data_IF_472393235688
#
_entry.id   IF_472393235688
#
_cell.length_a   1.000
_cell.length_b   1.000
_cell.length_c   1.000
_cell.angle_alpha   90.00
_cell.angle_beta   90.00
_cell.angle_gamma   90.00
#
_symmetry.space_group_name_H-M   'P 1'
#
loop_
_entity.id
_entity.type
_entity.pdbx_description
1 polymer ?
#
# COMPACT_ATOMS: atom_id res chain seq x y z
N UNK A 1 -28.34 12.17 -15.93
CA UNK A 1 -28.76 11.85 -13.88
C UNK A 1 -27.55 10.93 -13.47
N UNK A 2 -26.35 11.14 -13.66
CA UNK A 2 -24.71 10.59 -13.24
C UNK A 2 -24.38 11.23 -12.69
N UNK A 3 -24.63 12.87 -13.30
CA UNK A 3 -23.59 13.68 -12.80
C UNK A 3 -23.89 14.04 -10.68
N UNK A 4 -25.08 13.73 -10.46
CA UNK A 4 -24.69 14.00 -8.85
C UNK A 4 -24.58 13.13 -7.81
N UNK A 5 -23.35 11.92 -8.56
CA UNK A 5 -23.03 11.07 -7.58
C UNK A 5 -21.54 11.13 -7.07
N UNK A 6 -21.04 12.35 -6.84
CA UNK A 6 -20.29 13.14 -6.58
C UNK A 6 -20.40 12.46 -4.67
N UNK A 7 -20.07 11.28 -4.39
CA UNK A 7 -20.53 10.48 -3.60
C UNK A 7 -19.03 10.25 -2.57
N UNK A 8 -19.02 11.90 -1.89
CA UNK A 8 -18.47 12.27 -0.12
C UNK A 8 -17.75 11.32 0.14
N UNK A 9 -16.74 10.88 -0.98
CA UNK A 9 -15.08 10.20 -0.77
C UNK A 9 -14.42 11.29 -0.58
N UNK A 10 -14.65 12.55 -1.07
CA UNK A 10 -13.93 14.19 -1.76
C UNK A 10 -13.90 14.95 -0.06
N UNK A 11 -14.07 14.44 0.53
CA UNK A 11 -13.80 15.39 2.23
C UNK A 11 -13.43 15.02 3.34
N UNK A 12 -12.40 13.83 2.93
CA UNK A 12 -11.68 13.32 4.18
C UNK A 12 -10.26 13.56 3.72
N UNK A 13 -9.92 13.89 2.48
CA UNK A 13 -8.62 14.29 1.99
C UNK A 13 -7.90 15.19 2.22
N UNK A 14 -7.41 15.82 3.05
CA UNK A 14 -6.44 16.66 3.20
C UNK A 14 -5.52 15.90 4.44
N UNK A 15 -3.97 15.95 3.79
CA UNK A 15 -2.83 15.84 4.63
C UNK A 15 -2.65 14.38 5.83
N UNK A 16 -3.29 13.42 6.08
CA UNK A 16 -3.00 12.35 6.66
C UNK A 16 -2.36 11.02 5.84
N UNK A 17 -3.20 10.72 4.40
CA UNK A 17 -3.03 9.46 3.95
C UNK A 17 -1.66 9.33 3.39
N UNK A 18 -0.96 10.35 3.30
CA UNK A 18 0.60 10.29 2.67
C UNK A 18 1.89 9.58 3.73
N UNK A 19 1.39 9.67 4.77
CA UNK A 19 2.62 9.29 5.52
C UNK A 19 2.35 8.07 6.16
N UNK A 20 1.08 7.62 6.11
CA UNK A 20 0.07 5.99 6.91
C UNK A 20 0.48 4.87 5.80
N UNK A 21 0.16 4.95 4.41
CA UNK A 21 0.26 4.07 3.54
C UNK A 21 1.73 3.73 3.34
N UNK A 22 2.78 4.28 3.36
CA UNK A 22 4.41 4.51 3.67
C UNK A 22 4.55 3.07 4.76
N UNK A 23 3.80 3.46 5.83
CA UNK A 23 3.99 2.61 7.16
C UNK A 23 3.15 1.52 6.80
N UNK A 24 2.06 1.17 6.77
CA UNK A 24 1.02 0.10 6.49
C UNK A 24 2.09 -0.76 5.46
N UNK A 25 2.12 -0.22 4.28
CA UNK A 25 2.93 -1.28 3.36
C UNK A 25 4.75 -1.69 3.92
N UNK A 26 5.49 -0.17 5.06
CA UNK A 26 6.74 -0.44 5.57
C UNK A 26 6.76 -1.22 6.06
N UNK A 27 5.73 -2.27 6.95
CA UNK A 27 5.85 -2.63 7.70
C UNK A 27 6.12 -4.55 7.79
N UNK A 28 6.62 -4.37 6.08
CA UNK A 28 7.28 -6.06 5.67
C UNK A 28 8.01 -5.83 5.02
N UNK A 29 9.05 -5.36 5.87
CA UNK A 29 10.98 -5.64 5.55
C UNK A 29 11.65 -6.70 5.28
N UNK A 30 10.73 -7.79 5.02
CA UNK A 30 10.43 -9.20 4.96
C UNK A 30 10.15 -9.47 3.29
N UNK A 31 10.82 -9.82 2.20
CA UNK A 31 10.54 -10.12 1.15
C UNK A 31 9.47 -10.97 1.17
N UNK A 32 8.33 -10.29 1.03
CA UNK A 32 6.73 -11.10 1.09
C UNK A 32 6.67 -10.98 -0.40
N UNK A 33 6.77 -12.42 -1.03
CA UNK A 33 6.65 -12.64 -2.47
C UNK A 33 5.50 -12.14 -2.63
N UNK A 34 5.37 -10.96 -3.83
CA UNK A 34 4.05 -10.93 -4.11
C UNK A 34 3.64 -11.47 -5.84
N UNK A 35 2.99 -12.70 -4.85
CA UNK A 35 2.42 -13.57 -5.89
C UNK A 35 1.40 -12.74 -6.99
N UNK A 36 0.24 -12.11 -6.96
CA UNK A 36 -0.49 -11.40 -7.82
C UNK A 36 -0.89 -9.65 -7.51
N UNK A 37 -1.19 -9.04 -8.74
CA UNK A 37 -1.75 -7.66 -8.38
C UNK A 37 -3.33 -7.38 -7.34
N UNK A 38 -3.47 -8.48 -7.43
CA UNK A 38 -5.11 -8.21 -6.27
C UNK A 38 -4.69 -9.34 -5.60
N UNK A 39 -3.98 -8.78 -4.48
CA UNK A 39 -4.12 -9.23 -3.09
C UNK A 39 -5.52 -9.06 -2.13
N UNK A 40 -5.12 -9.76 -1.04
CA UNK A 40 -6.26 -10.07 0.04
C UNK A 40 -6.43 -8.38 0.85
N UNK A 41 -5.84 -7.84 0.71
CA UNK A 41 -6.09 -6.14 1.19
C UNK A 41 -6.83 -5.06 0.32
N UNK A 42 -6.23 -5.39 -0.73
CA UNK A 42 -6.57 -4.73 -2.24
C UNK A 42 -8.33 -5.28 -2.06
N UNK A 43 -8.56 -6.54 -2.10
CA UNK A 43 -9.93 -6.97 -2.08
C UNK A 43 -10.80 -6.34 -1.12
N UNK A 44 -10.22 -6.55 0.28
CA UNK A 44 -10.83 -5.66 1.66
C UNK A 44 -11.14 -4.50 1.52
N UNK A 45 -9.77 -3.48 0.83
CA UNK A 45 -10.56 -2.24 0.18
C UNK A 45 -11.36 -2.12 -0.33
N UNK A 46 -11.85 -2.89 -1.34
CA UNK A 46 -13.09 -2.47 -2.51
C UNK A 46 -14.13 -3.66 -2.14
N UNK A 47 -14.24 -4.13 -0.85
CA UNK A 47 -15.22 -4.61 -0.08
C UNK A 47 -15.64 -3.78 0.74
N UNK A 48 -15.12 -2.85 1.38
CA UNK A 48 -15.56 -1.71 2.23
C UNK A 48 -16.30 -0.79 1.25
N UNK A 49 -15.61 -0.70 0.23
CA UNK A 49 -16.10 0.90 -0.87
C UNK A 49 -17.57 -0.06 -1.57
N UNK A 50 -17.59 -1.00 -1.82
CA UNK A 50 -18.64 -1.71 -2.24
C UNK A 50 -19.95 -1.76 -1.55
N UNK A 51 -19.90 -2.25 -0.35
CA UNK A 51 -20.69 -2.17 0.89
C UNK A 51 -20.70 -1.21 1.62
N UNK A 52 -20.37 -0.33 1.55
CA UNK A 52 -20.89 1.11 1.95
C UNK A 52 -21.61 1.83 1.05
N UNK A 53 -21.31 1.67 -0.53
CA UNK A 53 -22.06 2.09 -1.62
C UNK A 53 -22.82 1.30 -1.89
N UNK A 54 -23.01 -0.03 -1.80
CA UNK A 54 -24.49 -1.12 -1.76
C UNK A 54 -25.67 -0.14 -0.24
N UNK A 55 -25.28 -0.04 0.40
CA UNK A 55 -26.33 0.54 1.68
C UNK A 55 -26.56 1.71 1.54
N UNK A 56 -25.56 2.88 0.55
CA UNK A 56 -26.06 4.44 0.11
C UNK A 56 -26.80 4.15 -1.07
N UNK A 57 -26.78 3.19 -2.30
CA UNK A 57 -27.74 3.19 -3.32
C UNK A 57 -29.29 2.46 -3.43
N UNK A 58 -29.75 2.43 -1.94
CA UNK A 58 -31.04 1.78 -1.71
C UNK A 58 -31.60 1.29 -2.38
N UNK A 59 -31.02 1.08 -3.68
CA UNK A 59 -31.16 -0.32 -4.44
C UNK A 59 -30.60 -1.88 -4.37
N UNK A 60 -30.98 -2.40 -3.14
CA UNK A 60 -30.26 -3.47 -2.50
C UNK A 60 -30.66 -4.86 -3.61
N UNK A 61 -30.10 -4.71 -4.87
CA UNK A 61 -29.34 -6.03 -5.83
C UNK A 61 -28.23 -6.73 -5.26
N UNK A 62 -28.04 -7.48 -4.50
CA UNK A 62 -26.52 -8.29 -4.19
C UNK A 62 -26.02 -8.46 -5.18
N UNK A 63 -26.55 -9.56 -6.99
CA UNK A 63 -26.27 -10.05 -7.39
C UNK A 63 -25.29 -9.07 -8.80
N UNK A 64 -25.87 -7.87 -8.37
CA UNK A 64 -25.78 -6.56 -9.21
C UNK A 64 -24.28 -6.11 -8.77
N UNK A 65 -24.19 -5.85 -7.37
CA UNK A 65 -22.73 -4.99 -6.54
C UNK A 65 -22.24 -6.01 -6.86
N UNK A 66 -22.28 -7.52 -6.73
CA UNK A 66 -21.18 -8.44 -6.63
C UNK A 66 -20.51 -8.18 -8.14
N UNK A 67 -20.94 -8.49 -9.05
CA UNK A 67 -20.92 -7.79 -10.99
C UNK A 67 -19.66 -6.94 -10.68
N UNK A 68 -20.08 -5.45 -10.00
CA UNK A 68 -19.97 -4.80 -9.45
C UNK A 68 -18.55 -4.98 -9.25
N UNK A 69 -18.35 -5.64 -8.32
CA UNK A 69 -17.06 -5.81 -7.50
C UNK A 69 -16.04 -6.40 -8.06
N UNK A 70 -16.50 -7.36 -8.61
CA UNK A 70 -15.37 -7.86 -9.96
C UNK A 70 -15.35 -7.33 -11.18
N UNK A 71 -16.22 -6.25 -11.38
CA UNK A 71 -15.63 -5.86 -12.49
C UNK A 71 -14.62 -4.36 -12.04
N UNK A 72 -14.83 -3.49 -10.90
CA UNK A 72 -13.73 -3.13 -10.08
C UNK A 72 -12.64 -3.49 -9.78
N UNK A 73 -12.39 -4.85 -9.57
CA UNK A 73 -11.30 -5.03 -9.49
C UNK A 73 -10.53 -5.63 -10.33
N UNK A 74 -11.37 -6.16 -11.58
CA UNK A 74 -10.59 -6.01 -13.12
C UNK A 74 -10.30 -4.55 -13.44
N UNK A 75 -10.62 -3.47 -13.15
CA UNK A 75 -10.44 -2.11 -13.50
C UNK A 75 -9.22 -1.50 -12.69
N UNK A 76 -8.76 -2.76 -11.83
CA UNK A 76 -7.75 -2.02 -11.22
C UNK A 76 -6.42 -2.47 -11.76
N UNK A 77 -6.64 -3.67 -12.44
CA UNK A 77 -5.71 -4.89 -13.19
C UNK A 77 -5.71 -4.10 -14.38
N UNK A 78 -6.37 -3.75 -14.69
CA UNK A 78 -6.39 -2.82 -16.43
C UNK A 78 -5.60 -1.45 -15.93
N UNK A 79 -5.65 -0.60 -14.92
CA UNK A 79 -4.88 0.45 -14.69
C UNK A 79 -3.58 0.14 -14.07
N UNK A 80 -3.01 -1.29 -13.58
CA UNK A 80 -1.97 -1.53 -13.50
C UNK A 80 -1.19 -1.74 -14.96
N UNK A 81 -1.43 -2.42 -15.82
CA UNK A 81 -1.17 -2.90 -17.02
C UNK A 81 -1.40 -1.30 -17.92
N UNK A 82 -2.42 -0.70 -17.91
CA UNK A 82 -1.73 0.62 -18.33
C UNK A 82 -0.77 1.87 -18.19
N UNK A 83 -0.49 1.83 -16.92
CA UNK A 83 0.99 2.48 -16.43
C UNK A 83 1.17 2.01 -16.41
N UNK A 84 2.40 0.48 -16.71
CA UNK A 84 3.22 -0.22 -17.29
C UNK A 84 3.66 0.16 -19.23
N UNK A 85 2.15 0.26 -19.69
CA UNK A 85 2.59 0.51 -21.18
C UNK A 85 2.75 2.30 -21.21
N UNK A 86 2.78 3.02 -20.11
CA UNK A 86 2.95 4.53 -20.20
C UNK A 86 4.42 4.89 -20.45
N UNK A 87 5.17 4.08 -19.64
CA UNK A 87 6.60 4.04 -19.69
C UNK A 87 7.31 3.49 -21.00
N UNK A 88 6.60 2.70 -21.66
CA UNK A 88 6.68 2.27 -23.23
C UNK A 88 6.24 3.20 -23.91
N UNK A 89 5.08 4.24 -24.19
CA UNK A 89 4.89 5.08 -24.62
C UNK A 89 5.97 6.48 -24.73
N UNK A 90 6.39 6.93 -23.46
CA UNK A 90 7.32 7.65 -23.00
C UNK A 90 8.43 7.31 -23.93
N UNK A 91 9.26 5.78 -23.87
CA UNK A 91 10.50 6.07 -24.55
C UNK A 91 10.47 5.62 -25.83
N UNK A 92 9.02 5.04 -26.62
CA UNK A 92 8.66 5.37 -28.01
C UNK A 92 9.03 6.66 -28.77
N UNK A 93 8.17 7.78 -27.54
CA UNK A 93 7.83 9.55 -28.25
C UNK A 93 9.25 10.17 -27.84
N UNK A 94 10.28 9.49 -27.14
CA UNK A 94 11.68 10.01 -26.71
C UNK A 94 12.47 9.73 -28.11
N UNK A 95 12.35 8.01 -28.21
CA UNK A 95 12.89 7.51 -29.46
C UNK A 95 12.35 8.33 -31.03
N UNK A 96 11.50 8.65 -30.63
CA UNK A 96 11.19 9.94 -32.14
C UNK A 96 11.49 10.96 -31.90
N UNK A 97 12.08 11.62 -30.70
CA UNK A 97 12.56 12.64 -30.66
C UNK A 97 14.06 12.86 -30.88
N UNK A 98 15.10 11.90 -29.76
CA UNK A 98 16.44 11.85 -30.63
C UNK A 98 16.40 11.13 -31.84
N UNK A 99 15.43 10.54 -32.82
CA UNK A 99 15.53 10.61 -34.35
C UNK A 99 15.71 12.11 -34.90
N UNK A 100 14.63 12.69 -34.45
CA UNK A 100 14.36 14.03 -35.17
C UNK A 100 16.04 15.11 -34.90
N UNK A 101 16.09 15.02 -34.01
CA UNK A 101 17.49 15.78 -32.71
C UNK A 101 18.55 15.08 -33.92
N UNK A 102 18.93 13.28 -34.19
CA UNK A 102 20.25 13.20 -35.28
C UNK A 102 19.92 13.45 -36.59
N UNK A 103 18.86 13.59 -36.69
CA UNK A 103 18.46 13.88 -38.50
C UNK A 103 18.73 15.56 -38.58
N UNK A 104 19.01 16.73 -37.38
CA UNK A 104 19.36 17.89 -37.63
C UNK A 104 20.83 17.92 -37.15
N UNK A 105 21.10 17.12 -36.18
CA UNK A 105 22.37 17.47 -35.86
C UNK A 105 23.80 16.86 -37.29
N UNK A 106 23.04 15.92 -38.24
CA UNK A 106 23.61 15.45 -39.48
C UNK A 106 24.08 16.59 -40.61
N UNK A 107 22.45 17.03 -40.26
CA UNK A 107 22.65 18.23 -41.22
C UNK A 107 23.36 19.68 -41.41
N UNK A 108 23.31 19.70 -39.45
CA UNK A 108 23.94 20.88 -39.01
C UNK A 108 25.77 20.85 -39.07
N UNK A 109 25.91 19.66 -39.13
CA UNK A 109 27.37 19.29 -38.82
C UNK A 109 27.72 19.48 -37.03
N UNK A 110 26.59 19.27 -36.29
CA UNK A 110 26.74 19.34 -34.97
C UNK A 110 26.44 17.81 -34.11
N UNK A 111 26.95 17.79 -32.70
CA UNK A 111 26.79 16.85 -31.78
C UNK A 111 25.65 16.18 -31.60
N UNK A 112 25.71 14.49 -32.05
CA UNK A 112 24.37 13.91 -32.15
C UNK A 112 23.88 13.79 -30.46
N UNK A 113 22.84 13.37 -30.32
CA UNK A 113 22.15 13.03 -29.43
C UNK A 113 22.60 12.21 -28.83
N UNK A 114 22.99 11.77 -27.14
CA UNK A 114 22.74 10.41 -26.92
C UNK A 114 21.89 8.99 -27.08
N UNK A 115 21.86 8.20 -26.95
CA UNK A 115 20.45 7.12 -27.54
C UNK A 115 20.27 6.14 -26.44
N UNK A 116 21.00 6.62 -25.08
CA UNK A 116 21.19 5.54 -23.75
C UNK A 116 19.88 5.43 -23.24
N UNK A 117 19.22 6.49 -23.09
CA UNK A 117 17.78 6.68 -22.65
C UNK A 117 16.96 5.74 -23.31
N UNK A 118 17.19 6.26 -25.04
CA UNK A 118 15.49 5.68 -25.69
C UNK A 118 15.79 4.39 -26.64
N UNK A 119 17.09 3.50 -26.06
CA UNK A 119 17.08 2.15 -25.97
C UNK A 119 17.56 1.49 -24.47
N UNK A 120 17.03 2.29 -23.35
CA UNK A 120 17.24 1.91 -21.88
C UNK A 120 16.81 -0.06 -22.05
N UNK A 121 17.20 -0.66 -21.91
CA UNK A 121 17.42 -1.90 -21.70
C UNK A 121 16.35 -2.72 -21.19
N UNK A 122 15.92 -1.93 -19.79
CA UNK A 122 15.41 -2.15 -18.95
C UNK A 122 13.32 -1.93 -19.92
N UNK A 123 13.24 -1.13 -20.15
CA UNK A 123 12.40 -0.70 -21.44
C UNK A 123 11.72 -0.95 -22.54
N UNK A 124 13.07 -1.85 -23.17
CA UNK A 124 13.38 -1.88 -24.53
C UNK A 124 12.51 -3.38 -23.92
N UNK A 125 12.80 -4.43 -22.76
CA UNK A 125 12.18 -5.59 -22.63
C UNK A 125 11.05 -5.40 -22.18
N UNK A 126 9.88 -4.52 -21.88
CA UNK A 126 8.81 -4.29 -21.49
C UNK A 126 8.31 -4.05 -22.45
N UNK A 127 8.87 -3.27 -23.96
CA UNK A 127 8.13 -2.92 -24.89
C UNK A 127 7.99 -4.16 -25.45
N UNK A 128 8.80 -5.23 -25.39
CA UNK A 128 8.84 -6.63 -26.05
C UNK A 128 8.09 -7.47 -25.19
N UNK A 129 7.20 -7.54 -24.31
CA UNK A 129 6.75 -8.30 -23.04
C UNK A 129 5.07 -8.89 -23.92
N UNK A 130 5.39 -10.17 -23.68
CA UNK A 130 4.37 -10.72 -24.11
C UNK A 130 3.11 -10.70 -23.66
N UNK A 131 2.89 -10.43 -22.27
CA UNK A 131 1.95 -10.56 -22.01
C UNK A 131 1.37 -9.04 -22.02
N UNK A 132 2.13 -8.45 -21.32
CA UNK A 132 2.06 -6.68 -21.42
C UNK A 132 0.74 -6.45 -23.27
N UNK A 133 1.61 -6.69 -24.37
CA UNK A 133 0.98 -6.55 -25.34
C UNK A 133 -0.05 -7.32 -25.75
N UNK A 134 -0.11 -9.11 -25.29
CA UNK A 134 -1.30 -9.48 -25.34
C UNK A 134 -2.63 -8.52 -24.60
N UNK A 135 -2.46 -7.98 -23.86
CA UNK A 135 -3.38 -7.15 -22.46
C UNK A 135 -3.73 -5.99 -23.77
N UNK A 136 -2.81 -5.31 -24.35
CA UNK A 136 -2.71 -3.90 -25.06
C UNK A 136 -3.74 -4.12 -26.41
N UNK A 137 -4.03 -5.60 -26.91
CA UNK A 137 -4.74 -5.59 -27.98
C UNK A 137 -6.21 -5.34 -27.91
N UNK A 138 -6.40 -5.63 -26.42
CA UNK A 138 -8.11 -5.62 -26.33
C UNK A 138 -8.51 -4.88 -25.53
N UNK A 139 -7.70 -3.57 -25.45
CA UNK A 139 -8.16 -2.28 -24.80
C UNK A 139 -8.76 -1.08 -25.46
N UNK A 140 -9.53 -0.48 -24.80
CA UNK A 140 -10.27 0.63 -25.50
C UNK A 140 -9.14 1.74 -25.50
N UNK A 141 -8.55 1.90 -24.38
CA UNK A 141 -8.06 2.85 -24.82
C UNK A 141 -6.37 2.70 -24.70
N UNK A 142 -5.36 4.06 -25.40
CA UNK A 142 -4.04 4.11 -25.04
C UNK A 142 -3.50 5.10 -25.32
N UNK A 143 -2.30 5.32 -24.79
CA UNK A 143 -1.36 6.96 -24.67
C UNK A 143 -1.17 7.25 -25.96
N UNK A 144 -1.20 6.41 -27.19
CA UNK A 144 -1.59 7.37 -28.20
C UNK A 144 -2.71 8.31 -28.66
N UNK A 145 -3.54 7.83 -27.54
CA UNK A 145 -4.70 8.78 -27.77
C UNK A 145 -4.70 10.50 -26.55
N UNK A 146 -3.45 10.24 -26.29
CA UNK A 146 -3.06 11.11 -25.06
C UNK A 146 -1.73 11.83 -25.07
N UNK A 147 -1.21 11.69 -26.52
CA UNK A 147 0.15 12.39 -26.94
C UNK A 147 0.90 13.40 -26.27
N UNK A 148 -0.32 14.05 -25.70
CA UNK A 148 0.39 15.42 -25.24
C UNK A 148 0.88 15.51 -24.03
N UNK A 149 -0.01 14.75 -23.11
CA UNK A 149 0.60 14.25 -21.67
C UNK A 149 1.83 13.49 -22.05
N UNK A 150 1.91 12.58 -22.77
CA UNK A 150 3.53 11.53 -22.31
C UNK A 150 4.42 12.45 -23.11
N UNK A 151 3.76 13.88 -24.16
CA UNK A 151 5.23 14.81 -24.42
C UNK A 151 5.47 15.78 -23.19
N UNK A 152 4.65 16.17 -22.22
CA UNK A 152 4.72 16.71 -21.33
C UNK A 152 5.60 16.32 -20.03
N UNK A 153 5.09 14.70 -19.97
CA UNK A 153 6.25 13.77 -18.97
C UNK A 153 7.58 13.65 -19.67
N UNK A 154 7.64 13.16 -20.76
CA UNK A 154 8.94 13.89 -21.89
C UNK A 154 9.77 14.83 -21.18
N UNK A 155 9.08 16.12 -21.53
CA UNK A 155 10.25 17.36 -20.59
C UNK A 155 10.21 17.11 -19.72
N UNK A 156 9.45 16.90 -18.81
CA UNK A 156 9.57 16.86 -17.21
C UNK A 156 10.78 15.89 -17.31
N UNK A 157 10.72 14.65 -17.73
CA UNK A 157 12.10 13.89 -17.42
C UNK A 157 13.50 14.11 -17.86
N UNK A 158 13.52 14.72 -19.18
CA UNK A 158 14.99 15.75 -19.34
C UNK A 158 14.72 16.76 -18.86
N UNK A 159 14.31 17.52 -17.90
CA UNK A 159 14.47 18.77 -17.11
C UNK A 159 14.57 17.89 -15.68
N UNK A 160 14.73 16.56 -15.16
CA UNK A 160 14.68 16.43 -14.01
C UNK A 160 16.04 15.96 -13.66
N UNK A 161 16.41 16.69 -12.14
CA UNK A 161 17.83 15.65 -12.19
C UNK A 161 18.38 13.94 -12.06
N UNK A 162 16.95 13.40 -11.73
CA UNK A 162 17.70 12.02 -11.75
C UNK A 162 17.67 11.24 -13.83
N UNK A 163 17.27 12.22 -14.46
CA UNK A 163 17.66 12.36 -15.49
C UNK A 163 19.06 12.40 -16.05
N UNK A 164 18.97 13.83 -16.30
CA UNK A 164 20.61 14.40 -15.69
C UNK A 164 21.61 13.33 -15.56
N UNK A 165 21.86 12.94 -14.14
CA UNK A 165 22.21 12.28 -13.25
C UNK A 165 22.72 10.68 -13.71
N UNK A 166 21.40 9.98 -14.77
CA UNK A 166 21.82 9.16 -15.47
C UNK A 166 22.33 9.05 -16.46
N UNK A 167 22.11 10.11 -17.58
CA UNK A 167 22.81 10.24 -18.31
C UNK A 167 24.08 10.66 -18.56
N UNK A 168 24.61 11.09 -17.37
CA UNK A 168 25.81 11.51 -16.86
C UNK A 168 27.12 10.41 -16.36
N UNK A 169 26.02 9.25 -15.95
CA UNK A 169 26.76 8.27 -15.49
C UNK A 169 27.79 7.25 -16.36
N UNK A 170 28.90 6.68 -16.19
CA UNK A 170 29.35 5.55 -17.10
C UNK A 170 28.45 3.94 -16.44
N UNK A 171 28.43 4.03 -15.72
CA UNK A 171 27.05 2.82 -15.19
C UNK A 171 25.84 1.97 -16.79
N UNK A 172 26.50 1.29 -17.59
CA UNK A 172 25.59 1.00 -18.15
C UNK A 172 24.90 -0.41 -18.29
N UNK A 173 24.31 -0.57 -17.03
CA UNK A 173 24.11 -1.79 -16.34
C UNK A 173 22.53 -1.92 -16.26
N UNK A 174 22.16 -3.15 -16.77
CA UNK A 174 20.62 -3.58 -16.50
C UNK A 174 19.68 -2.84 -15.14
N UNK A 175 21.07 -3.14 -14.39
CA UNK A 175 20.41 -2.77 -13.18
C UNK A 175 20.21 -0.88 -12.98
N UNK A 176 21.19 -0.36 -13.37
CA UNK A 176 20.92 1.24 -13.46
C UNK A 176 19.36 1.72 -15.21
N UNK A 177 19.52 0.67 -15.28
CA UNK A 177 18.50 1.39 -16.49
C UNK A 177 16.97 0.90 -15.92
N UNK A 178 16.78 -0.12 -14.81
CA UNK A 178 15.61 -0.67 -14.39
C UNK A 178 15.95 0.83 -13.20
N UNK A 179 16.66 0.86 -12.30
CA UNK A 179 16.42 2.04 -11.31
C UNK A 179 16.42 3.55 -11.91
N UNK A 180 16.44 3.71 -12.69
CA UNK A 180 16.13 5.32 -12.93
C UNK A 180 14.58 5.19 -13.53
N UNK A 181 14.18 3.78 -14.35
CA UNK A 181 12.50 3.90 -14.69
C UNK A 181 11.94 4.08 -13.01
N UNK A 182 12.52 3.15 -12.00
CA UNK A 182 11.63 3.43 -10.69
C UNK A 182 11.71 4.26 -10.09
N UNK A 183 12.68 5.44 -10.31
CA UNK A 183 12.89 6.61 -9.84
C UNK A 183 11.95 7.76 -10.71
N UNK A 184 12.03 7.73 -12.15
CA UNK A 184 11.17 8.47 -12.78
C UNK A 184 9.45 8.17 -12.27
N UNK A 185 9.23 6.91 -12.31
CA UNK A 185 8.16 6.65 -11.92
C UNK A 185 7.01 7.35 -10.93
N UNK A 186 8.22 6.70 -9.17
CA UNK A 186 8.00 7.80 -8.31
C UNK A 186 7.89 8.98 -8.02
N UNK A 187 8.76 9.92 -8.73
CA UNK A 187 9.21 11.52 -7.92
C UNK A 187 7.99 11.95 -9.55
N UNK A 188 7.67 11.52 -10.75
CA UNK A 188 7.47 12.24 -11.63
C UNK A 188 5.88 11.86 -12.40
N UNK A 189 5.81 10.72 -12.14
CA UNK A 189 4.11 9.75 -12.55
C UNK A 189 3.42 9.51 -11.37
N UNK A 190 3.80 8.92 -10.20
CA UNK A 190 3.24 8.68 -8.95
C UNK A 190 2.52 9.84 -8.64
N UNK A 191 2.67 11.01 -8.02
CA UNK A 191 2.17 12.42 -7.95
C UNK A 191 1.85 13.07 -9.15
N UNK A 192 1.36 12.92 -10.06
CA UNK A 192 1.21 13.87 -11.40
C UNK A 192 -0.05 14.16 -11.19
N UNK A 193 -0.65 15.30 -10.99
CA UNK A 193 -1.85 15.93 -11.06
C UNK A 193 -2.68 15.86 -12.77
N UNK A 194 -1.71 16.12 -13.06
CA UNK A 194 -2.33 15.93 -14.86
C UNK A 194 -2.68 14.94 -15.34
N UNK A 195 -1.82 13.97 -14.92
CA UNK A 195 -1.81 12.34 -15.17
C UNK A 195 -3.21 12.08 -14.34
N UNK A 196 -3.20 12.21 -12.80
CA UNK A 196 -4.76 12.10 -12.31
C UNK A 196 -5.99 12.38 -13.10
N UNK A 197 -6.22 13.49 -13.55
CA UNK A 197 -6.76 13.68 -13.96
C UNK A 197 -7.40 13.25 -15.52
N UNK A 198 -6.09 12.82 -16.24
CA UNK A 198 -6.60 12.18 -17.74
C UNK A 198 -6.84 10.45 -17.02
N UNK A 199 -6.90 10.15 -15.95
CA UNK A 199 -7.08 9.17 -15.64
C UNK A 199 -8.32 8.49 -14.73
N UNK A 200 -8.93 10.03 -14.30
CA UNK A 200 -9.89 10.15 -13.75
C UNK A 200 -11.21 10.19 -14.91
N UNK A 201 -10.67 10.66 -15.99
CA UNK A 201 -11.69 11.32 -17.52
C UNK A 201 -12.14 9.72 -18.15
N UNK A 202 -11.12 8.72 -18.23
CA UNK A 202 -10.86 7.31 -18.49
C UNK A 202 -11.59 6.94 -17.65
N UNK A 203 -11.52 6.40 -16.58
CA UNK A 203 -12.39 5.44 -15.61
C UNK A 203 -12.69 6.31 -14.12
N UNK A 204 -14.13 6.07 -14.16
CA UNK A 204 -14.48 6.24 -12.42
C UNK A 204 -13.93 5.51 -11.53
N UNK A 205 -13.41 4.50 -11.31
CA UNK A 205 -12.47 3.23 -11.10
C UNK A 205 -11.31 3.53 -10.41
N UNK A 206 -10.65 4.35 -11.92
CA UNK A 206 -8.96 4.37 -11.72
C UNK A 206 -8.25 4.90 -10.09
N UNK A 207 -9.06 5.97 -10.00
CA UNK A 207 -8.65 7.27 -8.81
C UNK A 207 -8.19 6.21 -7.16
N UNK A 208 -9.81 5.78 -7.53
CA UNK A 208 -9.69 4.79 -6.00
C UNK A 208 -8.22 4.16 -5.59
N UNK A 209 -8.06 3.89 -6.94
CA UNK A 209 -7.27 2.57 -7.18
C UNK A 209 -5.41 2.91 -6.95
N UNK A 210 -5.55 4.16 -7.89
CA UNK A 210 -4.17 4.59 -8.12
C UNK A 210 -3.08 4.70 -7.41
N UNK A 211 -2.92 5.04 -5.78
CA UNK A 211 -1.81 4.80 -5.41
C UNK A 211 -1.26 3.18 -4.71
N UNK A 212 -2.68 1.98 -4.72
CA UNK A 212 -2.23 0.98 -5.03
C UNK A 212 -1.55 0.40 -5.93
N UNK A 213 -2.20 0.76 -6.97
CA UNK A 213 -1.58 -0.14 -8.26
C UNK A 213 -0.05 0.65 -8.78
N UNK A 214 -0.18 1.82 -8.31
CA UNK A 214 1.45 2.69 -8.45
C UNK A 214 2.35 1.55 -7.32
N UNK A 215 2.07 1.56 -6.89
CA UNK A 215 2.92 0.90 -5.73
C UNK A 215 3.27 -1.09 -6.53
N UNK A 216 2.19 -1.66 -6.94
CA UNK A 216 2.64 -2.98 -7.73
C UNK A 216 3.27 -2.55 -9.08
N UNK A 217 3.46 -1.54 -9.53
CA UNK A 217 3.61 -0.80 -10.75
C UNK A 217 5.49 -0.91 -10.27
N UNK A 218 5.35 0.05 -9.42
CA UNK A 218 7.35 0.12 -9.07
C UNK A 218 8.10 -1.47 -8.36
N UNK A 219 7.03 -1.99 -7.74
CA UNK A 219 7.24 -3.46 -7.35
C UNK A 219 7.89 -4.35 -8.81
N UNK A 220 6.63 -4.34 -9.67
CA UNK A 220 6.95 -4.61 -10.89
C UNK A 220 8.45 -4.91 -11.60
N UNK A 221 8.47 -3.16 -11.64
CA UNK A 221 9.95 -2.70 -12.34
C UNK A 221 11.00 -3.40 -11.77
N UNK A 222 11.12 -3.49 -10.35
CA UNK A 222 11.87 -4.08 -9.49
C UNK A 222 12.14 -5.39 -9.78
N UNK A 223 11.24 -6.62 -10.38
CA UNK A 223 11.21 -7.53 -10.24
C UNK A 223 11.74 -8.23 -11.94
N UNK A 224 11.61 -7.10 -13.09
CA UNK A 224 12.27 -7.54 -14.24
C UNK A 224 13.91 -8.26 -14.35
N UNK A 225 13.60 -9.44 -15.02
CA UNK A 225 15.19 -9.61 -14.83
C UNK A 225 15.57 -10.28 -16.20
N UNK A 226 16.94 -9.48 -16.66
CA UNK A 226 16.85 -9.65 -17.96
C UNK A 226 16.94 -11.02 -18.58
N UNK A 227 17.60 -12.29 -18.13
CA UNK A 227 17.52 -13.31 -18.30
C UNK A 227 15.89 -13.77 -18.92
N UNK A 228 14.89 -12.86 -18.54
CA UNK A 228 13.66 -13.49 -18.74
C UNK A 228 12.66 -12.48 -20.06
N UNK A 229 13.80 -12.34 -20.73
CA UNK A 229 13.18 -11.20 -21.92
C UNK A 229 11.95 -10.90 -22.30
N UNK A 230 11.33 -11.06 -23.38
CA UNK A 230 10.01 -10.59 -23.63
C UNK A 230 9.06 -11.79 -22.82
N UNK A 231 9.61 -12.72 -22.06
CA UNK A 231 8.60 -14.15 -21.85
C UNK A 231 8.99 -13.56 -19.92
N UNK A 232 9.32 -11.98 -19.48
CA UNK A 232 9.11 -11.88 -18.26
C UNK A 232 7.44 -11.92 -17.79
N UNK A 233 7.67 -12.57 -16.56
CA UNK A 233 6.00 -12.58 -15.95
C UNK A 233 5.79 -11.03 -15.85
N UNK A 234 4.31 -10.15 -15.60
CA UNK A 234 4.05 -9.56 -15.02
C UNK A 234 2.91 -9.84 -13.92
N UNK A 235 2.95 -9.30 -13.15
CA UNK A 235 1.61 -10.08 -11.98
C UNK A 235 0.51 -10.48 -12.82
N UNK A 236 0.09 -11.85 -12.03
CA UNK A 236 -1.10 -11.83 -12.94
C UNK A 236 -2.36 -10.88 -12.10
N UNK A 237 -3.57 -11.33 -12.65
CA UNK A 237 -4.62 -10.75 -11.92
C UNK A 237 -5.36 -11.02 -10.72
N UNK A 238 -5.42 -12.10 -10.49
CA UNK A 238 -5.47 -13.29 -9.33
C UNK A 238 -4.15 -13.81 -8.79
N UNK A 239 -3.74 -14.38 -7.72
CA UNK A 239 -3.03 -15.46 -7.41
C UNK A 239 -3.01 -17.23 -7.55
N UNK A 240 -4.52 -17.11 -7.43
CA UNK A 240 -5.01 -18.46 -8.04
C UNK A 240 -6.38 -18.07 -7.89
N UNK A 241 -7.26 -19.24 -8.16
CA UNK A 241 -9.05 -18.43 -8.40
C UNK A 241 -9.43 -18.62 -6.62
N UNK A 242 -8.82 -18.93 -5.27
CA UNK A 242 -9.32 -18.86 -4.06
C UNK A 242 -9.11 -17.31 -3.42
N UNK A 243 -8.43 -16.57 -4.19
CA UNK A 243 -8.48 -15.47 -3.82
C UNK A 243 -9.63 -14.47 -4.50
N UNK A 244 -10.52 -14.73 -5.50
CA UNK A 244 -10.94 -14.44 -6.79
C UNK A 244 -12.63 -14.85 -5.80
N UNK A 245 -12.82 -16.10 -4.69
CA UNK A 245 -13.88 -16.98 -4.44
C UNK A 245 -13.69 -15.97 -3.18
N UNK A 246 -12.33 -15.19 -2.11
CA UNK A 246 -12.45 -14.75 -1.19
C UNK A 246 -13.39 -13.45 -1.41
N UNK A 247 -12.90 -13.29 -2.23
CA UNK A 247 -13.66 -11.74 -2.78
C UNK A 247 -15.20 -11.43 -2.71
N UNK A 248 -15.19 -12.61 -3.48
CA UNK A 248 -17.06 -13.20 -3.94
C UNK A 248 -17.46 -13.53 -2.31
N UNK A 249 -17.19 -14.49 -1.87
CA UNK A 249 -17.50 -14.96 -0.80
C UNK A 249 -17.56 -13.90 0.75
N UNK A 250 -16.42 -13.41 0.77
CA UNK A 250 -16.47 -12.23 1.96
C UNK A 250 -17.35 -10.78 1.56
N UNK A 251 -17.80 -10.35 0.49
CA UNK A 251 -18.88 -9.45 -0.29
C UNK A 251 -20.31 -9.83 0.03
N UNK A 252 -20.38 -11.12 -0.25
CA UNK A 252 -21.73 -11.97 0.17
C UNK A 252 -21.96 -11.94 1.04
N UNK A 253 -21.06 -12.57 2.01
CA UNK A 253 -21.14 -12.96 3.56
C UNK A 253 -21.34 -11.94 4.52
N UNK A 254 -21.01 -10.55 3.90
CA UNK A 254 -20.96 -9.84 4.46
C UNK A 254 -22.50 -8.70 4.72
N UNK A 255 -22.49 -8.66 3.85
CA UNK A 255 -24.29 -8.33 2.98
C UNK A 255 -25.32 -9.16 3.98
N UNK A 256 -25.35 -10.54 3.17
CA UNK A 256 -26.67 -11.24 3.29
C UNK A 256 -26.62 -11.48 5.59
N UNK A 257 -25.29 -11.69 5.98
CA UNK A 257 -26.16 -11.82 7.26
C UNK A 257 -25.83 -10.85 8.14
N UNK A 258 -25.71 -9.34 7.70
CA UNK A 258 -25.43 -7.96 8.18
C UNK A 258 -26.44 -7.58 9.14
N UNK A 259 -27.39 -8.20 9.54
CA UNK A 259 -28.50 -7.80 10.73
C UNK A 259 -27.91 -9.06 11.74
N UNK A 260 -27.52 -10.11 12.03
CA UNK A 260 -26.84 -10.80 12.70
C UNK A 260 -25.55 -10.27 13.23
N UNK A 261 -24.80 -9.70 12.13
CA UNK A 261 -23.55 -9.13 12.35
C UNK A 261 -23.66 -7.72 13.58
N UNK A 262 -24.66 -7.39 13.02
CA UNK A 262 -25.25 -5.62 13.90
C UNK A 262 -25.55 -6.07 15.42
N UNK A 263 -26.85 -7.63 15.41
CA UNK A 263 -26.50 -8.19 16.67
C UNK A 263 -25.54 -8.90 17.12
N UNK A 264 -24.09 -9.08 17.25
CA UNK A 264 -23.14 -9.80 17.43
C UNK A 264 -22.81 -7.77 18.00
N UNK A 265 -22.72 -6.94 17.62
CA UNK A 265 -22.03 -5.76 17.86
C UNK A 265 -22.46 -5.48 19.19
N UNK A 266 -24.10 -4.98 18.90
CA UNK A 266 -25.15 -5.06 19.86
C UNK A 266 -25.07 -5.71 21.06
N UNK A 267 -24.48 -6.67 21.32
CA UNK A 267 -24.60 -7.71 22.70
C UNK A 267 -23.40 -7.48 23.05
N UNK A 268 -22.44 -7.15 22.68
CA UNK A 268 -20.92 -6.73 23.14
C UNK A 268 -20.67 -5.61 23.73
N UNK A 269 -21.82 -4.19 23.45
CA UNK A 269 -21.69 -3.07 23.53
C UNK A 269 -22.15 -3.15 25.29
N UNK A 270 -22.29 -3.56 25.83
CA UNK A 270 -22.72 -3.51 27.39
C UNK A 270 -21.79 -2.05 27.91
N UNK A 271 -20.89 -1.58 27.85
CA UNK A 271 -20.19 -0.42 28.40
C UNK A 271 -19.76 0.56 26.89
N UNK A 272 -20.60 0.41 25.42
CA UNK A 272 -19.98 1.53 24.63
C UNK A 272 -21.92 1.88 24.01
N UNK A 273 -20.92 3.06 23.45
CA UNK A 273 -22.04 3.91 23.19
C UNK A 273 -22.45 3.65 21.30
N UNK A 274 -23.05 2.81 21.31
CA UNK A 274 -23.30 2.81 19.82
C UNK A 274 -24.04 3.72 19.00
N UNK A 275 -24.55 5.26 19.47
CA UNK A 275 -25.01 6.30 18.83
C UNK A 275 -23.85 6.97 18.47
N UNK A 276 -22.65 6.68 18.88
CA UNK A 276 -21.65 7.40 18.37
C UNK A 276 -20.52 7.04 17.75
N UNK A 277 -20.81 5.87 16.94
CA UNK A 277 -20.66 5.13 15.80
C UNK A 277 -20.42 5.93 14.57
N UNK A 278 -19.00 6.34 13.99
CA UNK A 278 -19.23 6.59 12.40
C UNK A 278 -19.78 5.61 11.94
N UNK A 279 -20.65 5.76 10.83
CA UNK A 279 -20.97 4.77 9.81
C UNK A 279 -19.96 3.71 9.52
N UNK A 280 -19.25 4.23 8.51
CA UNK A 280 -17.40 3.09 8.32
C UNK A 280 -17.17 2.61 9.68
N UNK A 281 -17.50 2.86 10.56
CA UNK A 281 -17.01 1.65 11.75
C UNK A 281 -17.38 0.20 11.27
N UNK A 282 -18.66 0.98 11.45
CA UNK A 282 -20.11 0.10 11.51
C UNK A 282 -19.83 -0.80 10.33
N UNK A 283 -19.57 -0.19 9.20
CA UNK A 283 -19.40 -1.28 7.69
C UNK A 283 -17.67 -1.89 8.33
N UNK A 284 -16.92 -1.44 8.86
CA UNK A 284 -15.48 -2.04 8.99
C UNK A 284 -15.76 -3.00 10.03
N UNK A 285 -17.07 -3.38 11.00
CA UNK A 285 -16.36 -4.00 12.08
C UNK A 285 -17.51 -5.33 10.99
N UNK A 286 -18.19 -4.51 10.16
CA UNK A 286 -19.47 -5.79 9.92
C UNK A 286 -18.71 -6.94 8.77
N UNK A 287 -17.57 -5.84 7.96
CA UNK A 287 -17.03 -6.58 7.24
C UNK A 287 -15.80 -7.85 7.94
N UNK A 288 -15.11 -7.37 9.21
CA UNK A 288 -14.35 -8.49 9.92
C UNK A 288 -15.09 -9.23 10.50
N UNK A 289 -16.00 -8.94 11.26
CA UNK A 289 -16.67 -9.71 11.63
C UNK A 289 -17.19 -11.35 10.59
N UNK A 290 -17.91 -10.99 9.78
CA UNK A 290 -17.71 -11.34 8.40
C UNK A 290 -16.73 -12.30 7.85
N UNK A 291 -15.48 -11.62 8.25
CA UNK A 291 -13.79 -12.76 7.59
C UNK A 291 -13.74 -13.96 8.48
N UNK A 292 -13.97 -13.36 10.01
CA UNK A 292 -13.74 -13.88 11.56
C UNK A 292 -14.37 -15.37 11.16
N UNK A 293 -15.50 -15.01 10.57
CA UNK A 293 -16.77 -16.46 10.87
C UNK A 293 -16.50 -17.58 9.28
N UNK A 294 -15.71 -16.36 8.16
CA UNK A 294 -16.28 -16.87 6.68
C UNK A 294 -15.46 -17.91 7.01
N UNK A 295 -13.90 -17.47 7.14
CA UNK A 295 -12.71 -17.89 6.51
C UNK A 295 -11.64 -18.71 7.62
N UNK A 296 -12.12 -19.60 7.95
CA UNK A 296 -11.54 -20.19 9.07
C UNK A 296 -9.82 -20.26 8.95
N UNK A 297 -9.57 -20.26 8.12
CA UNK A 297 -7.72 -20.73 7.64
C UNK A 297 -6.98 -19.02 8.14
N UNK A 298 -7.85 -17.98 8.26
CA UNK A 298 -7.63 -16.62 8.35
C UNK A 298 -7.53 -16.21 10.04
N UNK A 299 -6.11 -16.28 10.73
CA UNK A 299 -6.60 -16.07 12.33
C UNK A 299 -7.01 -14.70 12.65
N UNK A 300 -7.69 -14.95 13.89
CA UNK A 300 -8.46 -13.54 14.59
C UNK A 300 -7.59 -12.45 14.24
N UNK A 301 -6.67 -12.53 14.73
CA UNK A 301 -5.76 -11.45 15.31
C UNK A 301 -5.28 -10.87 14.10
N UNK A 302 -5.43 -11.19 12.88
CA UNK A 302 -4.44 -10.51 11.52
C UNK A 302 -5.73 -10.20 10.71
N UNK A 303 -7.28 -10.28 10.90
CA UNK A 303 -8.49 -9.88 10.63
C UNK A 303 -8.76 -8.91 11.47
N UNK A 304 -8.66 -8.56 12.83
CA UNK A 304 -8.56 -7.37 13.85
C UNK A 304 -7.41 -6.76 12.88
N UNK A 305 -5.97 -6.91 12.43
CA UNK A 305 -5.17 -5.98 12.70
C UNK A 305 -5.51 -5.47 11.04
N UNK A 306 -5.79 -5.91 10.25
CA UNK A 306 -6.40 -5.27 8.87
C UNK A 306 -7.34 -4.43 9.07
N UNK A 307 -8.38 -4.71 9.40
CA UNK A 307 -9.48 -3.96 9.66
C UNK A 307 -9.33 -2.60 10.54
N UNK A 308 -8.25 -2.64 11.22
CA UNK A 308 -8.10 -1.48 11.60
C UNK A 308 -7.06 -0.73 11.15
N UNK A 309 -6.38 -0.91 10.56
CA UNK A 309 -5.23 0.17 9.70
C UNK A 309 -6.54 0.05 8.35
N UNK A 310 -7.85 -0.43 7.88
CA UNK A 310 -8.79 0.41 7.34
C UNK A 310 -9.43 1.01 7.64
N UNK A 311 -9.73 0.94 9.14
CA UNK A 311 -10.55 1.90 10.11
C UNK A 311 -9.66 3.84 9.81
N UNK A 312 -8.77 3.65 9.75
CA UNK A 312 -7.78 4.67 9.94
C UNK A 312 -7.45 5.00 8.82
N UNK A 313 -7.68 4.62 7.57
CA UNK A 313 -7.79 5.26 6.01
C UNK A 313 -9.17 5.86 6.17
N UNK A 314 -9.96 5.03 6.74
CA UNK A 314 -11.42 5.45 5.45
C UNK A 314 -12.72 5.88 6.94
N UNK A 315 -12.32 5.91 8.29
CA UNK A 315 -12.95 6.70 9.05
C UNK A 315 -12.25 7.67 10.17
N UNK A 316 -12.78 7.79 11.14
CA UNK A 316 -12.08 9.10 12.31
C UNK A 316 -10.75 8.65 12.41
N UNK A 317 -9.89 9.96 12.33
CA UNK A 317 -8.42 9.46 13.38
C UNK A 317 -8.64 8.58 14.47
N UNK A 318 -9.76 8.24 15.32
CA UNK A 318 -9.90 7.61 17.07
C UNK A 318 -10.61 6.43 16.66
N UNK A 319 -10.84 6.08 15.05
CA UNK A 319 -11.49 4.61 14.79
C UNK A 319 -10.60 3.59 15.36
N UNK A 320 -9.25 3.84 14.85
CA UNK A 320 -8.88 2.41 14.74
C UNK A 320 -8.58 1.98 16.25
N UNK A 321 -8.05 2.42 17.37
CA UNK A 321 -8.31 2.51 18.48
C UNK A 321 -9.44 1.43 19.10
N UNK A 322 -10.71 2.41 18.53
CA UNK A 322 -11.91 2.45 19.10
C UNK A 322 -12.26 0.60 18.44
N UNK A 323 -12.34 0.52 17.34
CA UNK A 323 -12.58 -0.83 16.62
C UNK A 323 -11.52 -2.06 16.76
N UNK A 324 -10.38 -2.07 17.45
CA UNK A 324 -9.75 -2.95 17.65
C UNK A 324 -10.06 -3.55 19.23
N UNK A 325 -10.52 -2.55 20.12
CA UNK A 325 -10.92 -3.15 20.94
C UNK A 325 -12.38 -3.79 21.22
N UNK A 326 -13.47 -2.83 20.21
CA UNK A 326 -14.57 -3.87 20.14
C UNK A 326 -14.84 -4.93 19.01
N UNK A 327 -13.87 -5.64 18.42
CA UNK A 327 -13.32 -6.40 17.46
C UNK A 327 -12.87 -7.17 18.38
N UNK A 328 -12.08 -7.37 19.22
CA UNK A 328 -11.41 -8.34 20.31
C UNK A 328 -12.55 -8.84 21.21
N UNK A 329 -13.54 -7.72 21.74
CA UNK A 329 -14.56 -8.01 22.64
C UNK A 329 -15.13 -9.00 21.73
N UNK A 330 -15.85 -8.65 20.30
CA UNK A 330 -16.67 -9.45 20.12
C UNK A 330 -16.62 -11.03 19.36
N UNK A 331 -14.85 -10.88 18.68
CA UNK A 331 -14.11 -12.38 18.61
C UNK A 331 -14.42 -13.20 19.38
N UNK A 332 -14.30 -12.55 21.04
CA UNK A 332 -14.01 -13.89 22.52
C UNK A 332 -15.70 -13.64 22.67
N UNK A 333 -16.39 -13.09 22.52
CA UNK A 333 -17.68 -13.20 22.82
C UNK A 333 -18.37 -14.42 21.78
N UNK A 334 -17.98 -14.43 20.11
CA UNK A 334 -18.04 -15.43 19.40
C UNK A 334 -17.58 -16.51 19.85
N UNK A 335 -16.62 -16.66 20.42
CA UNK A 335 -15.98 -18.27 20.73
C UNK A 335 -16.52 -18.71 21.98
N UNK A 336 -17.02 -17.75 23.16
CA UNK A 336 -17.18 -18.49 24.29
C UNK A 336 -18.80 -18.67 24.28
N UNK A 337 -19.47 -18.27 23.45
CA UNK A 337 -20.96 -18.66 22.85
C UNK A 337 -21.11 -19.51 21.95
N UNK A 338 -19.91 -20.26 21.53
CA UNK A 338 -19.31 -21.19 20.42
C UNK A 338 -19.91 -21.06 19.12
N UNK A 339 -20.03 -19.47 18.98
CA UNK A 339 -20.11 -19.50 17.40
C UNK A 339 -19.03 -19.53 16.46
N UNK A 340 -17.84 -18.81 16.92
CA UNK A 340 -16.33 -18.87 16.05
C UNK A 340 -15.64 -20.18 17.00
N UNK A 341 -15.15 -20.84 15.99
CA UNK A 341 -13.90 -22.56 16.83
C UNK A 341 -12.46 -21.77 16.35
N UNK A 342 -12.04 -20.92 16.70
CA UNK A 342 -10.77 -20.24 16.27
C UNK A 342 -10.39 -19.64 17.61
N UNK A 343 -8.75 -20.31 17.76
CA UNK A 343 -7.72 -19.50 19.03
C UNK A 343 -7.95 -17.82 18.94
N UNK A 344 -7.69 -17.79 20.00
CA UNK A 344 -7.22 -16.42 20.30
C UNK A 344 -6.46 -16.36 21.68
N UNK A 345 -5.49 -15.12 21.27
CA UNK A 345 -4.43 -15.17 22.46
C UNK A 345 -5.24 -14.98 23.71
N UNK A 346 -4.31 -15.06 24.88
CA UNK A 346 -4.78 -14.83 26.02
C UNK A 346 -4.73 -13.15 26.56
N UNK A 347 -5.83 -12.04 26.84
CA UNK A 347 -5.95 -10.84 27.35
C UNK A 347 -4.19 -10.56 27.81
N UNK A 348 -3.34 -9.57 27.08
CA UNK A 348 -2.31 -9.29 28.07
C UNK A 348 -3.03 -8.55 29.14
N UNK A 349 -2.65 -9.08 30.69
CA UNK A 349 -3.11 -8.33 31.54
C UNK A 349 -2.45 -7.31 31.65
N UNK A 350 -2.91 -5.85 31.98
CA UNK A 350 -2.26 -4.69 32.39
C UNK A 350 -1.50 -4.81 33.61
N UNK A 351 -0.19 -4.87 32.57
CA UNK A 351 1.05 -5.11 33.60
C UNK A 351 0.84 -4.36 34.82
N UNK A 352 0.33 -4.89 36.12
CA UNK A 352 0.08 -4.15 37.56
C UNK A 352 0.99 -3.14 38.10
N UNK A 353 0.20 -2.09 38.39
CA UNK A 353 1.02 -1.04 38.29
C UNK A 353 2.26 -0.83 39.71
N UNK A 354 1.76 -2.02 40.48
CA UNK A 354 2.73 -2.58 41.24
C UNK A 354 4.12 -3.20 40.82
N UNK A 355 4.57 -3.59 39.88
CA UNK A 355 5.81 -3.88 39.49
C UNK A 355 6.28 -2.51 39.04
N UNK A 356 5.91 -1.21 38.27
CA UNK A 356 6.36 -0.16 37.96
C UNK A 356 6.57 0.92 39.42
N UNK A 357 6.02 0.54 40.83
CA UNK A 357 6.34 0.90 41.83
C UNK A 357 7.34 0.30 42.95
N UNK A 358 7.11 -0.71 42.54
CA UNK A 358 8.41 -1.89 42.96
C UNK A 358 9.88 -1.75 42.65
N UNK A 359 9.48 -1.42 41.49
CA UNK A 359 10.66 -0.84 40.52
C UNK A 359 11.74 0.53 40.93
N UNK A 360 10.56 1.48 41.18
CA UNK A 360 11.04 2.86 41.30
C UNK A 360 11.66 3.02 43.02
N UNK A 361 10.63 2.07 43.47
CA UNK A 361 11.74 1.93 45.16
C UNK A 361 12.66 1.34 45.10
N UNK A 362 12.78 0.44 44.49
CA UNK A 362 14.30 -0.14 45.14
C UNK A 362 15.19 0.78 44.11
N UNK A 363 15.06 1.52 43.31
CA UNK A 363 16.34 2.72 42.77
C UNK A 363 16.41 3.50 44.03
N UNK A 364 14.90 4.13 44.70
CA UNK A 364 15.40 5.14 45.35
C UNK A 364 15.84 4.62 46.51
N UNK A 365 16.33 3.26 47.16
CA UNK A 365 16.84 2.75 48.46
C UNK A 365 18.26 2.51 47.76
N UNK A 366 18.27 2.53 46.73
CA UNK A 366 19.99 2.27 46.34
C UNK A 366 20.18 3.45 46.57
N UNK A 367 19.73 4.77 45.86
CA UNK A 367 20.32 6.69 46.06
C UNK A 367 20.46 6.42 47.41
N UNK A 368 19.74 5.84 48.19
CA UNK A 368 19.41 6.35 49.59
C UNK A 368 20.83 5.78 50.65
N UNK A 369 21.01 4.90 49.93
CA UNK A 369 22.38 3.86 50.30
C UNK A 369 23.87 4.42 50.29
N UNK A 370 23.73 4.65 48.75
CA UNK A 370 24.84 5.72 48.18
C UNK A 370 25.12 6.65 48.71
N UNK A 371 24.19 7.89 49.21
CA UNK A 371 24.31 9.20 49.68
C UNK A 371 24.65 8.73 50.91
N UNK A 372 24.49 7.48 51.92
CA UNK A 372 25.30 7.79 53.15
C UNK A 372 26.71 7.27 53.14
N UNK A 373 27.86 6.32 52.55
CA UNK A 373 28.83 6.47 52.13
C UNK A 373 29.69 7.53 52.02
N UNK A 374 28.88 8.88 51.51
CA UNK A 374 30.30 10.37 51.60
C UNK A 374 30.31 11.06 52.17
N UNK A 375 29.44 10.59 53.59
CA UNK A 375 29.65 11.43 54.97
C UNK A 375 30.04 11.23 55.91
N UNK A 376 30.94 9.70 55.84
CA UNK A 376 31.79 8.99 57.02
C UNK A 376 33.04 8.95 56.48
N UNK A 377 33.94 10.44 56.81
CA UNK A 377 34.96 11.05 56.24
C UNK A 377 36.34 9.12 56.65
N UNK A 378 36.97 8.77 55.67
CA UNK A 378 38.79 7.85 56.40
C UNK A 378 39.02 8.42 54.65
N UNK A 379 40.25 9.37 54.73
CA UNK A 379 41.02 9.25 54.11
C UNK A 379 42.43 8.65 54.28
N UNK A 380 42.53 7.99 53.50
CA UNK A 380 43.98 6.63 53.26
C UNK A 380 44.85 7.98 53.06
N UNK A 381 45.50 7.90 54.38
CA UNK A 381 47.51 8.20 53.79
C UNK A 381 48.38 6.82 53.76
N UNK A 382 49.15 7.28 53.17
CA UNK A 382 50.67 6.64 52.42
C UNK A 382 50.34 5.82 51.57
N UNK A 383 51.46 6.11 49.97
CA UNK A 383 53.20 6.32 50.45
C UNK A 383 53.76 6.32 49.07
N UNK A 384 54.76 6.74 48.88
CA UNK A 384 55.42 7.12 47.94
C UNK A 384 56.03 6.49 47.19
N UNK A 385 56.71 6.09 45.93
CA UNK A 385 57.88 5.44 45.06
C UNK A 385 57.06 5.00 44.03
N UNK A 386 57.31 5.12 42.27
CA UNK A 386 58.38 5.33 42.21
C UNK A 386 59.21 4.28 41.39
N UNK A 387 58.77 4.20 39.97
CA UNK A 387 59.62 3.90 38.68
C UNK A 387 59.51 3.99 37.60
N UNK A 388 60.84 4.63 36.40
CA UNK A 388 60.13 4.66 35.21
C UNK A 388 60.21 3.20 34.75
N UNK A 389 60.01 3.18 33.14
CA UNK A 389 60.26 2.62 32.07
C UNK A 389 59.32 2.40 30.67
N UNK A 390 60.08 3.42 30.00
CA UNK A 390 59.99 3.29 28.70
C UNK A 390 59.22 1.58 27.85
N UNK A 391 58.84 1.00 27.09
CA UNK A 391 59.38 1.72 25.57
C UNK A 391 58.18 0.88 24.42
N UNK A 392 57.96 1.10 23.38
CA UNK A 392 57.65 0.68 22.14
C UNK A 392 55.72 0.38 21.80
#
# INVERSE_FOLDING_TARGET
MIKNKKIMLFSCKEQGFFLHLQNIIGFSQNTTFILAMINRDLIRIKVVQLTYAYYQNGNHNIDKAEKELLFSLSKAYGLYNYLLSLIVSITQEERRRVEVLTNRAKREGTDVPSERFVYNKFAVQLEENKQLNLFLEGQQYRWEDDMEAVRKLCDQIEQSVIYQEYMASDDDSYDADREIWRKIYRTLIQENEDLDAILEEKSLYWNDDKEIVDTFVIKTIKRFDPVNKADQELLPEFKDEEDRDFAVKLFRSTILNADTYQRYMSETSRNWDFSRLAYMDVVVMQIAIAEMLTFPNIPVSVTINEYVELAKLYSTPRSGGYINGMLDAIARYLIDTGKMFKQMPERRQPRNNNERWNRNNNYSRNEANLQNDYQEGNVPQDGLEGNTNEEF
#
